data_IF_089905103047
#
_entry.id   IF_089905103047
#
_cell.length_a   1.000
_cell.length_b   1.000
_cell.length_c   1.000
_cell.angle_alpha   90.00
_cell.angle_beta   90.00
_cell.angle_gamma   90.00
#
_symmetry.space_group_name_H-M   'P 1'
#
loop_
_entity.id
_entity.type
_entity.pdbx_description
1 polymer ?
#
# COMPACT_ATOMS: atom_id res chain seq x y z
N UNK A 1 -3.26 5.41 12.90
CA UNK A 1 -2.37 5.15 11.54
C UNK A 1 -2.95 6.51 11.02
N UNK A 2 -4.36 6.86 10.64
CA UNK A 2 -4.82 8.47 10.27
C UNK A 2 -4.49 9.29 10.57
N UNK A 3 -3.83 9.58 12.04
CA UNK A 3 -3.14 10.87 13.02
C UNK A 3 -1.67 10.78 12.33
N UNK A 4 -1.25 9.41 12.09
CA UNK A 4 -0.03 9.51 11.81
C UNK A 4 0.39 9.97 10.76
N UNK A 5 -0.45 9.67 9.51
CA UNK A 5 -0.60 10.19 8.03
C UNK A 5 -1.07 11.58 8.16
N UNK A 6 -1.64 12.11 9.02
CA UNK A 6 -2.31 13.35 8.54
C UNK A 6 -1.26 14.59 9.44
N UNK A 7 0.15 13.85 10.51
CA UNK A 7 0.75 14.35 10.96
C UNK A 7 2.31 14.58 10.06
N UNK A 8 2.44 13.70 9.27
CA UNK A 8 3.52 13.39 8.27
C UNK A 8 2.84 13.68 6.77
N UNK A 9 1.72 13.88 6.60
CA UNK A 9 1.68 14.67 4.88
C UNK A 9 0.59 15.79 5.12
N UNK A 10 0.61 16.81 3.96
CA UNK A 10 -0.52 17.54 3.43
C UNK A 10 -2.38 17.19 3.79
N UNK A 11 -2.51 15.75 3.52
CA UNK A 11 -3.72 15.24 2.99
C UNK A 11 -4.79 15.73 4.38
N UNK A 12 -5.54 15.53 3.83
CA UNK A 12 -7.07 15.21 5.03
C UNK A 12 -6.84 14.01 5.44
N UNK A 13 -7.31 13.74 6.67
CA UNK A 13 -7.17 12.50 7.35
C UNK A 13 -8.59 12.74 8.30
N UNK A 14 -9.19 13.37 8.16
CA UNK A 14 -10.56 13.52 8.56
C UNK A 14 -11.75 13.17 7.49
N UNK A 15 -11.61 11.64 7.80
CA UNK A 15 -12.10 10.56 6.36
C UNK A 15 -12.61 9.41 7.24
N UNK A 16 -13.73 8.83 6.68
CA UNK A 16 -14.54 7.69 7.01
C UNK A 16 -13.37 7.03 7.12
N UNK A 17 -13.78 5.65 7.80
CA UNK A 17 -12.60 4.60 8.04
C UNK A 17 -13.14 3.71 7.28
N UNK A 18 -11.69 3.00 6.17
CA UNK A 18 -11.84 2.07 5.55
C UNK A 18 -12.38 0.76 5.56
N UNK A 19 -13.16 0.51 5.35
CA UNK A 19 -13.41 -1.26 5.73
C UNK A 19 -12.16 -2.10 4.80
N UNK A 20 -12.09 -2.60 6.17
CA UNK A 20 -10.33 -3.63 6.51
C UNK A 20 -10.67 -5.26 6.48
N UNK A 21 -10.71 -6.16 5.49
CA UNK A 21 -11.31 -7.40 5.49
C UNK A 21 -9.65 -8.36 5.41
N UNK A 22 -9.56 -9.41 6.08
CA UNK A 22 -8.86 -10.43 6.02
C UNK A 22 -9.25 -11.82 5.38
N UNK A 23 -8.47 -11.93 4.33
CA UNK A 23 -8.87 -13.24 3.45
C UNK A 23 -7.92 -14.32 3.29
N UNK A 24 -8.24 -15.38 2.96
CA UNK A 24 -7.19 -15.99 2.89
C UNK A 24 -6.53 -15.66 1.50
N UNK A 25 -4.70 -15.73 1.60
CA UNK A 25 -3.62 -15.53 0.68
C UNK A 25 -4.19 -15.66 -0.79
N UNK A 26 -4.46 -16.71 -1.07
CA UNK A 26 -5.08 -17.59 -2.34
C UNK A 26 -6.05 -16.43 -3.03
N UNK A 27 -6.94 -16.78 -1.95
CA UNK A 27 -8.19 -15.68 -2.56
C UNK A 27 -7.43 -14.01 -2.49
N UNK A 28 -6.78 -13.42 -2.06
CA UNK A 28 -5.81 -12.04 -2.10
C UNK A 28 -5.02 -11.92 -3.35
N UNK A 29 -4.61 -12.86 -3.65
CA UNK A 29 -3.61 -12.87 -5.16
C UNK A 29 -4.71 -12.95 -6.52
N UNK A 30 -5.83 -14.11 -6.07
CA UNK A 30 -7.07 -14.77 -6.85
C UNK A 30 -7.75 -12.92 -7.40
N UNK A 31 -7.44 -12.12 -6.31
CA UNK A 31 -8.57 -10.99 -6.55
C UNK A 31 -7.35 -9.75 -7.35
N UNK A 32 -5.98 -9.83 -6.66
CA UNK A 32 -4.91 -8.95 -7.18
C UNK A 32 -4.67 -9.16 -8.71
N UNK A 33 -4.20 -10.34 -8.70
CA UNK A 33 -3.57 -10.89 -10.31
C UNK A 33 -4.39 -11.28 -11.25
N UNK A 34 -5.07 -11.49 -10.67
CA UNK A 34 -6.75 -12.48 -11.65
C UNK A 34 -5.91 -13.95 -11.94
N UNK A 35 -6.32 -14.50 -12.98
CA UNK A 35 -5.88 -15.62 -13.77
C UNK A 35 -4.51 -15.55 -14.14
N UNK A 36 -3.41 -14.63 -13.65
CA UNK A 36 -2.46 -14.44 -14.51
C UNK A 36 -1.34 -14.27 -13.32
N UNK A 37 -0.97 -15.40 -12.70
CA UNK A 37 0.14 -15.49 -11.49
C UNK A 37 1.50 -14.82 -12.43
N UNK A 38 2.10 -14.74 -13.41
CA UNK A 38 3.43 -14.51 -14.19
C UNK A 38 3.95 -13.71 -13.52
N UNK A 39 4.81 -13.63 -12.97
CA UNK A 39 5.49 -12.29 -12.23
C UNK A 39 4.84 -12.22 -10.65
N UNK A 40 3.90 -12.36 -10.10
CA UNK A 40 3.64 -12.53 -8.95
C UNK A 40 4.51 -12.42 -8.01
N UNK A 41 4.88 -11.37 -7.02
CA UNK A 41 5.33 -11.13 -5.90
C UNK A 41 4.59 -11.51 -4.69
N UNK A 42 5.13 -11.68 -3.74
CA UNK A 42 4.75 -12.09 -2.12
C UNK A 42 3.19 -11.15 -1.77
N UNK A 43 2.29 -11.56 -2.29
CA UNK A 43 1.37 -10.51 -1.62
C UNK A 43 0.65 -10.54 -0.59
N UNK A 44 0.90 -9.50 1.00
CA UNK A 44 0.44 -9.46 1.67
C UNK A 44 -1.00 -8.39 2.33
N UNK A 45 -0.89 -7.48 1.33
CA UNK A 45 -2.48 -6.97 1.29
C UNK A 45 -2.35 -5.95 0.09
N UNK A 46 -3.73 -5.36 -0.31
CA UNK A 46 -3.84 -4.17 -1.70
C UNK A 46 -5.30 -3.78 -0.96
N UNK A 47 -5.20 -2.02 -1.12
CA UNK A 47 -6.41 -1.37 -1.61
C UNK A 47 -6.84 -1.41 -2.64
N UNK A 48 -8.04 -1.97 -2.61
CA UNK A 48 -9.47 -1.59 -3.43
C UNK A 48 -9.44 -0.24 -3.87
N UNK A 49 -9.50 0.59 -5.01
CA UNK A 49 -9.84 1.65 -5.65
C UNK A 49 -11.48 1.61 -5.97
N UNK A 50 -11.60 0.68 -6.53
CA UNK A 50 -13.33 0.74 -6.81
C UNK A 50 -14.00 0.54 -6.02
N UNK A 51 -13.80 -0.18 -4.44
CA UNK A 51 -14.63 -0.69 -3.43
C UNK A 51 -14.18 0.03 -1.83
N UNK A 52 -13.39 0.74 -2.22
CA UNK A 52 -12.68 1.64 -0.89
C UNK A 52 -12.61 0.34 0.34
N UNK A 53 -12.13 -0.78 -0.23
CA UNK A 53 -11.59 -1.67 1.04
C UNK A 53 -10.15 -1.89 0.88
N UNK A 54 -9.38 -2.70 2.09
CA UNK A 54 -7.93 -3.03 2.63
C UNK A 54 -8.41 -4.02 2.29
N UNK A 55 -7.86 -4.83 1.59
CA UNK A 55 -7.78 -6.54 1.75
C UNK A 55 -6.45 -6.56 2.61
N UNK A 56 -6.68 -7.39 3.65
CA UNK A 56 -4.85 -8.19 4.37
C UNK A 56 -5.71 -9.78 3.97
N UNK A 57 -4.10 -10.61 4.07
CA UNK A 57 -3.75 -11.87 4.15
C UNK A 57 -4.29 -12.26 5.89
N UNK A 58 -4.90 -13.23 5.63
CA UNK A 58 -5.56 -14.17 6.69
C UNK A 58 -3.99 -14.17 8.05
N UNK A 59 -2.80 -14.22 7.56
CA UNK A 59 -1.71 -14.13 8.25
C UNK A 59 -1.36 -13.04 9.13
N UNK A 60 -1.78 -11.52 8.72
CA UNK A 60 -1.63 -10.62 8.75
C UNK A 60 -1.91 -10.47 10.41
N UNK A 61 -0.98 -9.92 11.18
CA UNK A 61 -1.19 -10.13 12.64
C UNK A 61 -1.21 -8.65 13.39
N UNK A 62 -1.55 -7.87 13.80
CA UNK A 62 -1.37 -6.46 14.01
C UNK A 62 -0.54 -6.46 15.54
N UNK A 63 0.03 -7.52 16.16
CA UNK A 63 1.60 -7.48 17.03
C UNK A 63 2.81 -7.22 15.91
N UNK A 64 2.59 -7.56 14.73
CA UNK A 64 4.05 -7.88 13.98
C UNK A 64 4.10 -6.33 13.39
N UNK A 65 5.23 -6.01 13.56
CA UNK A 65 6.23 -4.34 13.07
C UNK A 65 5.75 -4.34 11.29
N UNK A 66 5.79 -5.32 10.92
CA UNK A 66 6.21 -5.26 9.78
C UNK A 66 4.52 -5.11 8.96
N UNK A 67 3.74 -6.44 9.72
CA UNK A 67 2.28 -6.47 9.03
C UNK A 67 1.54 -4.98 9.39
N UNK A 68 1.93 -4.08 10.46
CA UNK A 68 1.16 -2.90 10.57
C UNK A 68 2.03 -1.95 8.97
N UNK A 69 3.28 -2.06 9.23
CA UNK A 69 3.89 -1.27 7.86
C UNK A 69 3.09 -1.49 6.79
N UNK A 70 2.64 -2.77 6.03
CA UNK A 70 2.31 -2.96 5.30
C UNK A 70 0.34 -2.45 5.58
N UNK A 71 -0.47 -2.33 6.33
CA UNK A 71 -1.70 -1.85 6.62
C UNK A 71 -1.28 -0.48 6.77
N UNK A 72 -0.81 0.22 7.35
CA UNK A 72 0.24 1.60 6.72
C UNK A 72 0.09 2.20 5.35
N UNK A 73 0.83 1.31 4.62
CA UNK A 73 1.21 1.09 3.32
C UNK A 73 -0.28 1.49 2.19
N UNK A 74 -1.06 0.31 2.80
CA UNK A 74 -2.60 0.26 1.93
C UNK A 74 -3.39 1.71 2.41
N UNK A 75 -3.11 2.26 3.35
CA UNK A 75 -3.71 3.35 4.37
C UNK A 75 -3.24 4.63 3.80
N UNK A 76 -2.43 4.50 3.38
CA UNK A 76 -1.85 5.84 2.62
C UNK A 76 -2.66 5.97 1.15
N UNK A 77 -2.71 4.96 0.52
CA UNK A 77 -3.11 4.65 -1.09
C UNK A 77 -4.57 4.94 -0.55
N UNK A 78 -5.49 4.39 0.13
CA UNK A 78 -6.47 4.93 0.33
C UNK A 78 -6.98 6.59 0.91
N UNK A 79 -5.80 6.75 1.42
CA UNK A 79 -5.59 8.46 1.77
C UNK A 79 -5.68 9.02 0.57
N UNK A 80 -4.61 8.67 -0.48
CA UNK A 80 -4.40 9.71 -1.73
C UNK A 80 -5.44 9.69 -2.38
N UNK A 81 -6.00 8.11 -2.51
CA UNK A 81 -7.55 7.95 -3.54
C UNK A 81 -8.79 9.21 -2.58
N UNK A 82 -8.51 9.24 -1.62
CA UNK A 82 -9.97 10.33 -1.01
C UNK A 82 -9.44 11.46 -1.58
N UNK A 83 -7.88 11.71 -1.34
CA UNK A 83 -7.52 13.21 -1.14
C UNK A 83 -7.47 13.66 -2.91
N UNK A 84 -8.11 12.76 -4.03
CA UNK A 84 -7.64 12.65 -5.14
C UNK A 84 -6.65 13.19 -5.90
N UNK A 85 -5.57 12.94 -5.36
CA UNK A 85 -4.22 12.93 -5.71
C UNK A 85 -4.13 12.52 -6.94
N UNK A 86 -3.68 13.27 -7.84
CA UNK A 86 -3.34 13.27 -9.59
C UNK A 86 -2.36 12.21 -9.76
N UNK A 87 -2.21 11.40 -10.52
CA UNK A 87 -1.14 10.42 -11.12
C UNK A 87 -1.65 10.61 -12.42
N UNK A 88 -0.07 9.54 -12.85
CA UNK A 88 -0.46 9.06 -14.24
C UNK A 88 -0.33 7.76 -14.31
N UNK A 89 0.07 7.45 -13.29
CA UNK A 89 0.11 5.66 -13.58
C UNK A 89 0.33 5.79 -11.86
N UNK A 90 -0.25 4.30 -11.15
CA UNK A 90 -0.55 3.92 -10.14
C UNK A 90 1.34 4.04 -9.17
N UNK A 91 2.16 3.47 -10.12
CA UNK A 91 3.67 3.98 -9.48
C UNK A 91 3.79 5.13 -8.76
N UNK A 92 3.24 6.55 -9.73
CA UNK A 92 3.63 7.70 -9.06
C UNK A 92 3.61 7.84 -7.09
N UNK A 93 2.20 7.02 -7.22
CA UNK A 93 1.78 7.11 -5.53
C UNK A 93 2.58 6.32 -4.38
N UNK A 94 3.33 5.30 -5.52
CA UNK A 94 4.39 4.15 -4.70
C UNK A 94 5.68 5.24 -4.10
N UNK A 95 5.94 6.15 -4.81
CA UNK A 95 7.16 6.85 -4.32
C UNK A 95 6.98 7.66 -3.30
N UNK A 96 5.96 8.07 -3.11
CA UNK A 96 5.67 8.61 -1.90
C UNK A 96 5.01 7.82 -0.71
N UNK A 97 4.38 6.73 -1.19
CA UNK A 97 4.21 5.31 0.21
C UNK A 97 5.33 4.65 0.65
N UNK A 98 6.29 4.11 -0.04
CA UNK A 98 7.54 3.40 0.81
C UNK A 98 8.43 4.37 1.50
N UNK A 99 8.53 5.24 1.03
CA UNK A 99 9.42 6.72 1.70
C UNK A 99 8.33 7.02 3.22
N UNK A 100 7.43 7.05 3.07
CA UNK A 100 6.57 6.79 4.64
C UNK A 100 6.08 5.39 4.94
N UNK A 101 6.25 4.33 4.49
CA UNK A 101 6.56 3.29 5.55
C UNK A 101 7.39 2.98 5.94
N UNK A 102 8.34 3.65 5.42
CA UNK A 102 10.20 3.38 5.97
C UNK A 102 9.80 3.79 7.28
N UNK A 103 9.93 5.50 6.89
CA UNK A 103 9.06 6.00 8.20
C UNK A 103 8.84 5.81 9.64
N UNK A 104 7.39 5.52 9.38
CA UNK A 104 6.86 4.92 10.05
C UNK A 104 7.61 3.24 10.92
N UNK A 105 7.70 2.69 10.05
CA UNK A 105 8.72 1.27 10.38
C UNK A 105 9.66 2.03 11.48
N UNK A 106 10.55 3.00 11.22
CA UNK A 106 11.71 3.20 11.93
C UNK A 106 11.25 3.84 13.32
N UNK A 107 10.11 4.98 12.96
CA UNK A 107 9.68 5.91 14.18
C UNK A 107 9.03 5.08 15.00
N UNK A 108 8.26 4.64 14.77
CA UNK A 108 6.79 4.06 15.98
C UNK A 108 7.24 1.69 15.88
N UNK A 109 7.92 1.88 15.10
CA UNK A 109 8.29 0.33 16.16
C UNK A 109 10.15 0.00 15.72
N UNK A 110 11.03 1.06 15.21
CA UNK A 110 12.36 0.64 15.57
C UNK A 110 13.01 0.11 14.55
N UNK A 111 12.13 -0.61 13.57
CA UNK A 111 12.27 -1.67 12.80
C UNK A 111 13.23 -0.82 11.42
N UNK A 112 13.74 -0.99 10.79
CA UNK A 112 14.59 -0.43 9.44
C UNK A 112 14.00 -1.51 8.63
N UNK A 113 12.93 -0.37 8.00
CA UNK A 113 12.22 -1.10 7.08
C UNK A 113 13.41 -0.81 5.35
N UNK A 114 13.53 -1.65 4.40
CA UNK A 114 14.72 -1.77 3.17
C UNK A 114 13.82 -2.10 2.28
N UNK A 115 13.64 -1.18 1.24
CA UNK A 115 13.31 -1.07 -0.12
C UNK A 115 13.68 -0.92 -0.91
N UNK A 116 13.71 -1.90 -2.34
CA UNK A 116 14.69 -1.14 -3.45
C UNK A 116 13.66 0.25 -4.14
N UNK A 117 14.77 1.21 -3.65
CA UNK A 117 14.71 2.81 -3.90
C UNK A 117 14.28 2.78 -5.06
N UNK A 118 15.66 2.33 -6.25
CA UNK A 118 15.52 2.30 -7.68
C UNK A 118 14.24 2.02 -8.42
N UNK A 119 14.39 0.60 -7.93
CA UNK A 119 12.84 0.04 -8.49
C UNK A 119 11.77 0.82 -8.31
N UNK A 120 11.32 1.52 -6.89
CA UNK A 120 10.12 2.63 -6.76
C UNK A 120 10.51 3.57 -7.49
N UNK A 121 11.35 4.31 -7.46
CA UNK A 121 11.96 5.25 -8.63
C UNK A 121 11.49 4.91 -10.05
N UNK A 122 11.62 3.82 -10.76
CA UNK A 122 11.66 3.23 -11.69
C UNK A 122 10.51 3.09 -12.05
N UNK A 123 9.28 2.43 -11.37
CA UNK A 123 7.87 2.40 -11.25
C UNK A 123 7.48 3.80 -11.30
N UNK A 124 8.04 4.97 -11.04
CA UNK A 124 7.29 6.05 -10.85
C UNK A 124 7.64 6.86 -11.85
N UNK A 125 8.38 6.21 -13.15
CA UNK A 125 8.60 7.07 -14.45
C UNK A 125 7.30 6.17 -15.54
N UNK A 126 6.46 5.40 -14.65
CA UNK A 126 4.98 5.25 -15.91
C UNK A 126 5.23 4.82 -17.04
N UNK A 127 6.57 4.26 -17.36
CA UNK A 127 7.20 3.51 -18.86
C UNK A 127 5.82 2.14 -18.83
N UNK A 128 5.63 2.31 -20.10
CA UNK A 128 4.50 0.89 -20.23
C UNK A 128 5.20 -0.18 -20.04
N UNK A 129 6.37 -0.56 -19.68
CA UNK A 129 7.01 -2.03 -19.22
C UNK A 129 6.34 -2.78 -18.01
N UNK A 130 5.60 -1.66 -16.63
CA UNK A 130 5.39 -2.13 -15.87
C UNK A 130 4.04 -1.95 -15.70
N UNK A 131 3.00 -1.33 -16.39
CA UNK A 131 1.38 -1.02 -16.39
C UNK A 131 0.75 -2.45 -16.06
N UNK A 132 0.75 -3.38 -15.76
CA UNK A 132 0.06 -4.55 -16.82
C UNK A 132 -0.33 -5.33 -14.78
N UNK A 133 0.08 -5.01 -13.47
CA UNK A 133 -0.55 -5.43 -12.29
C UNK A 133 -0.78 -4.99 -11.27
N UNK A 134 -1.58 -3.65 -11.42
CA UNK A 134 -2.34 -3.14 -10.09
C UNK A 134 -3.69 -2.71 -10.29
#
# INVERSE_FOLDING_TARGET
>A
MLLWIGAETSYNVDLPYPEIIQIEKAQLEEIFYGSSKEGASDLHAFYNIETNVIYLSSDWNMHNAFDRGVLLHELIHYVQDINEVPYDCVGQLEAEVYPLQEKYMLEMHGVKFEYDEFFVKLLGLCDSFNQNNF
#
